data_IF_766575077188
#
_entry.id   IF_766575077188
#
_cell.length_a   1.000
_cell.length_b   1.000
_cell.length_c   1.000
_cell.angle_alpha   90.00
_cell.angle_beta   90.00
_cell.angle_gamma   90.00
#
_symmetry.space_group_name_H-M   'P 1'
#
loop_
_entity.id
_entity.type
_entity.pdbx_description
1 polymer ?
#
# COMPACT_ATOMS: atom_id res chain seq x y z
N UNK A 1 -9.22 3.01 -16.61
CA UNK A 1 -8.19 4.20 -17.31
C UNK A 1 -7.75 4.34 -16.15
N UNK A 2 -6.39 4.46 -16.76
CA UNK A 2 -4.86 5.02 -15.67
C UNK A 2 -4.92 6.33 -15.40
N UNK A 3 -5.73 6.76 -14.62
CA UNK A 3 -5.81 8.31 -14.37
C UNK A 3 -4.83 9.18 -13.74
N UNK A 4 -5.54 9.89 -14.91
CA UNK A 4 -4.36 11.32 -14.92
C UNK A 4 -4.84 12.75 -13.24
N UNK A 5 -5.22 11.66 -12.65
CA UNK A 5 -5.44 12.68 -11.08
C UNK A 5 -4.50 12.46 -10.37
N UNK A 6 -3.98 13.52 -9.71
CA UNK A 6 -3.24 13.70 -9.07
C UNK A 6 -3.75 13.01 -7.63
N UNK A 7 -2.92 12.47 -6.82
CA UNK A 7 -3.57 11.68 -5.82
C UNK A 7 -3.80 12.21 -4.72
N UNK A 8 -4.98 12.09 -4.26
CA UNK A 8 -5.92 12.98 -3.19
C UNK A 8 -5.48 12.11 -1.62
N UNK A 9 -5.00 12.85 -0.43
CA UNK A 9 -4.83 12.16 0.42
C UNK A 9 -6.15 12.73 1.34
N UNK A 10 -5.89 11.75 2.52
CA UNK A 10 -5.17 10.54 3.28
C UNK A 10 -5.63 9.12 2.22
N UNK A 11 -4.64 8.97 1.45
CA UNK A 11 -4.83 7.35 0.36
C UNK A 11 -4.03 6.19 1.42
N UNK A 12 -4.64 4.81 1.26
CA UNK A 12 -4.15 3.84 1.46
C UNK A 12 -3.20 2.98 0.64
N UNK A 13 -2.15 2.34 0.56
CA UNK A 13 -1.22 1.76 -0.26
C UNK A 13 -1.29 0.61 0.08
N UNK A 14 -1.42 -0.57 -0.73
CA UNK A 14 -0.97 -1.40 -0.55
C UNK A 14 0.17 -1.90 -1.57
N UNK A 15 1.49 -2.84 -1.67
CA UNK A 15 2.96 -2.83 -2.10
C UNK A 15 2.88 -3.88 -1.92
N UNK A 16 2.30 -4.81 -3.29
CA UNK A 16 2.48 -6.33 -3.45
C UNK A 16 3.77 -6.80 -4.64
N UNK A 17 4.72 -7.02 -4.01
CA UNK A 17 5.76 -7.13 -5.17
C UNK A 17 6.43 -9.02 -4.91
N UNK A 18 7.38 -9.45 -5.84
CA UNK A 18 8.11 -10.65 -5.26
C UNK A 18 8.68 -10.74 -3.65
N UNK A 19 9.15 -9.23 -3.69
CA UNK A 19 9.87 -9.56 -1.93
C UNK A 19 9.14 -8.69 -1.03
N UNK A 20 8.07 -7.71 -1.51
CA UNK A 20 7.37 -7.07 -0.24
C UNK A 20 5.80 -6.96 -0.67
N UNK A 21 4.90 -7.00 0.96
CA UNK A 21 4.07 -7.39 1.32
C UNK A 21 3.27 -6.37 2.23
N UNK A 22 3.24 -5.07 1.98
CA UNK A 22 2.89 -4.08 2.75
C UNK A 22 1.95 -3.04 2.50
N UNK A 23 1.27 -2.20 3.93
CA UNK A 23 0.01 -2.01 4.05
C UNK A 23 0.41 -0.48 4.41
N UNK A 24 0.47 0.70 3.83
CA UNK A 24 0.75 1.71 3.97
C UNK A 24 -0.55 3.14 4.30
N UNK A 25 -0.64 3.66 5.12
CA UNK A 25 -1.12 5.11 5.18
C UNK A 25 -0.29 6.15 4.90
N UNK A 26 -1.06 7.18 3.59
CA UNK A 26 0.62 8.43 3.32
C UNK A 26 -1.01 9.31 4.01
N UNK A 27 -0.53 9.87 4.62
CA UNK A 27 -1.60 11.62 4.65
C UNK A 27 -0.39 12.67 3.67
N UNK A 28 -0.03 12.48 3.12
CA UNK A 28 1.13 13.50 2.08
C UNK A 28 2.44 12.68 1.44
N UNK A 29 2.80 13.67 0.34
CA UNK A 29 4.05 12.90 -0.25
C UNK A 29 5.34 13.21 0.75
N UNK A 30 5.49 12.21 1.20
CA UNK A 30 6.89 12.06 2.08
C UNK A 30 6.29 11.46 3.24
N UNK A 31 5.16 11.41 3.53
CA UNK A 31 4.14 11.25 5.06
C UNK A 31 3.89 10.17 4.94
N UNK A 32 4.20 8.76 5.61
CA UNK A 32 3.88 7.69 5.24
C UNK A 32 3.89 7.10 6.36
N UNK A 33 2.70 5.95 6.91
CA UNK A 33 2.93 5.39 8.15
C UNK A 33 2.35 3.75 7.53
N UNK A 34 3.32 2.68 8.07
CA UNK A 34 3.29 1.50 7.56
C UNK A 34 2.26 0.96 8.66
N UNK A 35 1.07 0.55 8.54
CA UNK A 35 0.10 -0.32 8.66
C UNK A 35 0.33 -1.38 9.02
N UNK A 36 0.96 -2.27 8.43
CA UNK A 36 1.27 -3.75 8.34
C UNK A 36 2.07 -4.18 7.39
N UNK A 37 2.66 -5.74 7.16
CA UNK A 37 3.55 -6.01 6.82
C UNK A 37 3.38 -7.48 6.32
N UNK A 38 4.11 -7.96 5.71
CA UNK A 38 3.73 -9.66 5.57
C UNK A 38 5.28 -9.92 6.90
N UNK A 39 4.66 -11.23 7.58
CA UNK A 39 5.44 -11.69 8.53
C UNK A 39 6.15 -12.84 7.77
N UNK A 40 6.26 -13.61 6.66
CA UNK A 40 6.79 -14.43 5.88
C UNK A 40 7.14 -14.10 4.95
N UNK A 41 6.40 -14.96 3.89
CA UNK A 41 6.71 -14.68 2.46
C UNK A 41 5.69 -13.73 1.91
N UNK A 42 6.14 -13.31 0.67
CA UNK A 42 5.45 -12.12 0.61
C UNK A 42 5.07 -12.67 -0.74
N UNK A 43 3.17 -11.91 -0.76
CA UNK A 43 2.81 -12.57 -2.17
C UNK A 43 2.89 -13.20 -2.85
N UNK A 44 3.85 -11.71 -3.94
CA UNK A 44 4.75 -12.35 -4.65
C UNK A 44 5.33 -13.61 -4.81
N UNK A 45 6.21 -13.69 -4.12
CA UNK A 45 7.16 -14.80 -3.98
C UNK A 45 6.16 -16.12 -3.43
N UNK A 46 4.97 -15.81 -2.70
CA UNK A 46 4.01 -17.19 -2.90
C UNK A 46 3.40 -17.56 -4.24
N UNK A 47 3.22 -16.56 -5.21
CA UNK A 47 3.08 -16.76 -6.37
C UNK A 47 3.89 -17.99 -7.36
N UNK A 48 5.20 -17.24 -7.16
CA UNK A 48 6.13 -17.57 -7.82
C UNK A 48 6.74 -19.33 -7.40
N UNK A 49 6.27 -19.51 -6.24
CA UNK A 49 6.50 -20.59 -5.38
C UNK A 49 5.65 -21.71 -5.95
N UNK A 50 3.98 -21.04 -6.03
CA UNK A 50 3.32 -21.96 -6.55
C UNK A 50 2.88 -22.64 -8.17
N UNK A 51 3.54 -21.39 -8.94
CA UNK A 51 3.61 -21.54 -10.10
C UNK A 51 4.52 -22.64 -10.48
N UNK A 52 5.74 -22.55 -9.84
CA UNK A 52 6.64 -23.51 -10.34
C UNK A 52 6.29 -25.14 -9.70
N UNK A 53 5.31 -24.49 -8.40
CA UNK A 53 5.23 -26.00 -8.08
C UNK A 53 3.90 -26.46 -8.86
N UNK A 54 3.41 -25.69 -9.95
CA UNK A 54 2.05 -26.38 -10.49
C UNK A 54 2.75 -26.65 -12.58
N UNK A 55 4.12 -26.61 -12.04
CA UNK A 55 4.56 -26.66 -13.58
C UNK A 55 4.28 -25.61 -14.65
N UNK A 56 4.64 -24.37 -14.10
CA UNK A 56 3.66 -23.06 -15.15
C UNK A 56 5.21 -22.30 -14.99
N UNK A 57 6.42 -22.44 -14.65
CA UNK A 57 7.62 -21.47 -14.72
C UNK A 57 7.48 -19.98 -13.46
N UNK A 58 8.15 -19.39 -14.31
CA UNK A 58 8.85 -17.76 -13.70
C UNK A 58 8.10 -16.73 -14.72
N UNK A 59 7.55 -15.87 -14.97
CA UNK A 59 6.90 -15.16 -13.75
C UNK A 59 5.82 -15.65 -13.19
N UNK A 60 5.70 -16.25 -11.60
CA UNK A 60 4.65 -17.28 -11.82
C UNK A 60 3.06 -16.03 -11.56
N UNK A 61 3.29 -15.02 -11.12
CA UNK A 61 2.30 -14.09 -10.76
C UNK A 61 1.44 -14.03 -11.98
N UNK A 62 1.94 -13.91 -13.24
CA UNK A 62 1.14 -13.43 -14.30
C UNK A 62 0.57 -15.48 -14.82
N UNK A 63 1.65 -15.55 -14.60
CA UNK A 63 1.34 -17.47 -15.20
C UNK A 63 0.10 -17.88 -14.51
N UNK A 64 -0.25 -18.04 -12.82
CA UNK A 64 -1.06 -18.07 -12.26
C UNK A 64 -2.56 -17.57 -12.72
N UNK A 65 -2.32 -16.34 -12.86
CA UNK A 65 -3.41 -15.35 -13.17
C UNK A 65 -4.02 -15.84 -14.85
N UNK A 66 -3.14 -16.12 -15.69
CA UNK A 66 -3.88 -16.32 -16.64
C UNK A 66 -4.55 -18.13 -16.62
N UNK A 67 -3.65 -19.31 -15.87
CA UNK A 67 -4.33 -20.51 -15.79
C UNK A 67 -6.03 -20.38 -14.66
N UNK A 68 -5.87 -19.43 -14.22
CA UNK A 68 -6.86 -19.06 -13.02
C UNK A 68 -7.98 -18.66 -13.53
N UNK A 69 -8.03 -17.93 -14.65
CA UNK A 69 -9.01 -17.32 -15.45
C UNK A 69 -10.23 -18.29 -16.17
N UNK A 70 -9.79 -19.15 -15.83
CA UNK A 70 -10.33 -20.55 -16.49
C UNK A 70 -10.91 -21.51 -15.76
N UNK A 71 -10.20 -21.46 -14.07
CA UNK A 71 -10.60 -22.78 -13.39
C UNK A 71 -12.17 -22.08 -12.00
N UNK A 72 -12.53 -22.48 -11.62
CA UNK A 72 -13.14 -22.60 -10.56
C UNK A 72 -12.36 -21.91 -9.16
N UNK A 73 -12.75 -21.39 -8.99
CA UNK A 73 -11.71 -20.77 -7.52
C UNK A 73 -12.19 -21.52 -6.53
N UNK A 74 -13.15 -22.16 -6.48
CA UNK A 74 -14.16 -23.20 -5.13
C UNK A 74 -13.41 -24.26 -4.90
N UNK A 75 -13.47 -24.59 -5.97
CA UNK A 75 -12.76 -26.36 -5.92
C UNK A 75 -11.70 -26.96 -5.05
N UNK A 76 -10.93 -25.91 -4.48
CA UNK A 76 -9.90 -26.36 -3.41
C UNK A 76 -10.17 -25.30 -2.10
N UNK A 77 -10.65 -25.61 -1.18
CA UNK A 77 -10.57 -24.93 0.22
C UNK A 77 -8.97 -24.78 0.23
N UNK A 78 -8.69 -23.50 -0.27
CA UNK A 78 -7.03 -23.30 0.71
C UNK A 78 -7.16 -22.10 1.61
N UNK A 79 -6.00 -22.35 2.94
CA UNK A 79 -6.81 -21.25 4.27
C UNK A 79 -6.28 -20.39 4.02
N UNK A 80 -7.04 -19.23 4.68
CA UNK A 80 -6.51 -17.74 4.59
C UNK A 80 -6.17 -17.47 5.75
N UNK A 81 -4.80 -16.63 6.23
CA UNK A 81 -4.36 -16.87 7.05
C UNK A 81 -4.56 -14.99 7.86
N UNK A 82 -5.74 -14.96 8.78
CA UNK A 82 -6.09 -13.85 9.48
C UNK A 82 -5.56 -13.99 10.33
N UNK A 83 -4.59 -13.08 10.91
CA UNK A 83 -3.78 -12.87 12.22
C UNK A 83 -4.49 -12.36 13.11
N UNK A 84 -4.15 -11.63 13.75
CA UNK A 84 -4.92 -10.54 15.00
C UNK A 84 -5.96 -10.33 14.60
N UNK A 85 -6.75 -9.86 15.14
CA UNK A 85 -7.99 -9.42 14.69
C UNK A 85 -7.70 -7.60 14.27
N UNK A 86 -6.77 -7.68 15.11
CA UNK A 86 -6.41 -5.75 15.26
C UNK A 86 -5.54 -5.53 14.57
N UNK A 87 -4.45 -6.74 14.24
CA UNK A 87 -3.89 -6.86 13.14
C UNK A 87 -3.79 -6.47 11.79
N UNK A 88 -2.61 -5.80 10.86
CA UNK A 88 -2.91 -5.53 9.80
C UNK A 88 -1.83 -5.79 8.66
N UNK A 89 -1.30 -6.89 9.53
CA UNK A 89 -0.42 -7.85 8.83
C UNK A 89 -0.70 -8.99 7.84
N UNK A 90 0.23 -9.37 7.27
CA UNK A 90 -0.09 -10.83 6.39
C UNK A 90 0.75 -11.62 6.80
N UNK A 91 0.57 -13.30 6.13
CA UNK A 91 1.02 -14.10 5.84
C UNK A 91 0.67 -14.89 4.93
N UNK A 92 1.37 -15.42 4.13
CA UNK A 92 1.16 -16.17 3.03
C UNK A 92 2.12 -17.76 2.72
N UNK A 93 3.07 -17.73 3.89
CA UNK A 93 4.13 -19.15 3.79
C UNK A 93 3.14 -20.35 4.07
N UNK A 94 1.75 -20.49 4.85
CA UNK A 94 1.02 -21.41 4.80
C UNK A 94 0.54 -21.95 3.41
N UNK A 95 0.15 -20.97 2.59
CA UNK A 95 -0.98 -21.24 1.61
C UNK A 95 0.17 -22.53 0.73
N UNK A 96 1.65 -22.04 0.34
CA UNK A 96 2.56 -23.07 -0.11
C UNK A 96 2.28 -24.12 -0.23
N UNK A 97 2.34 -24.44 1.33
CA UNK A 97 2.09 -26.07 1.76
C UNK A 97 1.00 -26.47 1.91
N UNK A 98 0.05 -25.75 1.62
CA UNK A 98 -1.64 -26.59 1.50
C UNK A 98 -1.55 -26.56 0.17
N UNK A 99 -1.37 -26.09 -0.81
CA UNK A 99 -0.96 -26.35 -1.91
C UNK A 99 -0.24 -27.67 -2.03
N UNK A 100 1.12 -27.22 -2.01
CA UNK A 100 1.62 -28.70 -1.67
C UNK A 100 1.46 -30.10 -1.55
N UNK A 101 0.78 -29.76 -0.51
CA UNK A 101 -0.30 -31.35 -0.06
C UNK A 101 -1.71 -32.00 -0.49
N UNK A 102 -2.05 -30.13 -1.48
CA UNK A 102 -2.97 -30.70 -2.10
C UNK A 102 -2.46 -31.36 -3.32
N UNK A 103 -1.58 -31.17 -3.88
CA UNK A 103 -0.58 -31.67 -4.94
C UNK A 103 -0.45 -33.32 -4.81
N UNK A 104 -0.08 -33.36 -3.54
CA UNK A 104 0.38 -35.16 -3.54
C UNK A 104 -0.66 -35.24 -3.04
N UNK A 105 -1.98 -34.73 -2.70
CA UNK A 105 -3.39 -35.79 -2.34
C UNK A 105 -3.52 -36.64 -3.49
N UNK A 106 -3.80 -35.47 -5.01
CA UNK A 106 -3.67 -35.60 -5.96
C UNK A 106 -3.03 -36.67 -7.03
N UNK A 107 -2.12 -37.10 -5.82
CA UNK A 107 -1.37 -38.59 -6.79
C UNK A 107 0.14 -38.04 -7.23
N UNK A 108 0.30 -36.54 -7.33
CA UNK A 108 1.43 -36.45 -7.46
C UNK A 108 3.03 -36.28 -6.69
N UNK A 109 3.62 -36.62 -6.75
CA UNK A 109 4.92 -35.89 -6.05
C UNK A 109 5.62 -34.79 -6.35
N UNK A 110 5.71 -33.62 -5.44
CA UNK A 110 5.83 -32.57 -6.05
C UNK A 110 7.22 -32.13 -5.97
N UNK A 111 8.07 -32.67 -5.86
CA UNK A 111 9.87 -33.17 -5.53
C UNK A 111 10.22 -34.01 -6.87
N UNK A 112 9.69 -34.97 -6.98
CA UNK A 112 10.23 -36.13 -8.47
C UNK A 112 9.42 -35.84 -9.44
N UNK A 113 7.83 -35.32 -9.49
CA UNK A 113 7.82 -35.08 -11.18
C UNK A 113 8.15 -34.11 -12.05
N UNK A 114 8.08 -34.17 -13.21
CA UNK A 114 8.26 -33.39 -14.01
C UNK A 114 7.35 -31.89 -14.53
N UNK A 115 7.59 -31.06 -14.60
CA UNK A 115 6.84 -30.06 -15.13
C UNK A 115 5.68 -30.50 -16.03
N UNK A 116 6.10 -30.83 -16.85
CA UNK A 116 4.94 -31.87 -17.94
C UNK A 116 3.98 -32.32 -17.25
N UNK A 117 4.55 -33.58 -16.34
CA UNK A 117 3.87 -34.32 -15.63
C UNK A 117 3.03 -34.09 -14.81
N UNK A 118 3.20 -33.36 -14.35
CA UNK A 118 2.54 -32.02 -13.34
C UNK A 118 1.40 -31.30 -14.38
N UNK A 119 1.44 -30.40 -14.94
CA UNK A 119 1.04 -30.34 -16.23
C UNK A 119 -0.53 -30.91 -16.77
N UNK A 120 0.12 -32.31 -17.17
CA UNK A 120 -0.76 -33.44 -17.70
C UNK A 120 -1.99 -33.97 -16.86
N UNK A 121 -1.19 -33.79 -15.52
CA UNK A 121 -2.18 -34.46 -14.10
C UNK A 121 -2.72 -33.96 -13.07
N UNK A 122 -2.76 -32.76 -12.73
CA UNK A 122 -3.70 -32.05 -12.14
C UNK A 122 -4.08 -31.06 -12.35
N UNK A 123 -5.26 -30.63 -12.09
CA UNK A 123 -6.42 -29.43 -12.50
C UNK A 123 -5.70 -28.38 -12.05
N UNK A 124 -4.67 -27.73 -12.88
CA UNK A 124 -3.91 -26.72 -12.78
C UNK A 124 -4.30 -25.43 -13.04
N UNK A 125 -5.53 -25.19 -13.45
CA UNK A 125 -6.56 -24.43 -13.34
C UNK A 125 -7.53 -23.81 -12.20
N UNK A 126 -7.93 -25.02 -11.42
CA UNK A 126 -8.74 -24.67 -10.54
C UNK A 126 -8.07 -24.67 -9.32
N UNK A 127 -6.45 -25.31 -9.32
CA UNK A 127 -5.33 -24.92 -8.59
C UNK A 127 -4.94 -23.92 -8.20
N UNK A 128 -4.61 -23.03 -9.69
CA UNK A 128 -4.59 -21.49 -9.63
C UNK A 128 -5.23 -21.16 -9.05
N UNK A 129 -7.14 -20.77 -9.84
CA UNK A 129 -8.43 -19.78 -9.45
C UNK A 129 -7.98 -19.92 -7.84
N UNK A 130 -7.74 -21.52 -7.21
CA UNK A 130 -8.28 -21.20 -5.74
C UNK A 130 -7.31 -20.47 -4.64
N UNK A 131 -6.17 -20.92 -5.66
CA UNK A 131 -4.79 -20.39 -4.92
C UNK A 131 -4.68 -19.01 -5.04
N UNK A 132 -5.36 -18.32 -6.13
CA UNK A 132 -5.51 -16.76 -6.23
C UNK A 132 -6.32 -16.03 -5.50
N UNK A 133 -7.47 -16.98 -5.33
CA UNK A 133 -9.15 -16.77 -4.81
C UNK A 133 -8.37 -16.32 -3.15
N UNK A 134 -7.50 -17.22 -2.77
CA UNK A 134 -6.98 -17.46 -1.30
C UNK A 134 -6.14 -15.67 -0.79
N UNK A 135 -5.41 -15.72 -1.63
CA UNK A 135 -4.50 -14.38 -1.50
C UNK A 135 -4.97 -13.17 -2.03
N UNK A 136 -5.74 -13.03 -2.87
CA UNK A 136 -6.72 -11.94 -3.28
C UNK A 136 -7.45 -11.61 -2.25
N UNK A 137 -8.32 -12.51 -1.85
CA UNK A 137 -9.23 -12.28 -0.53
C UNK A 137 -8.09 -12.04 0.85
N UNK A 138 -7.54 -12.17 0.97
CA UNK A 138 -6.46 -11.36 2.44
C UNK A 138 -6.14 -10.00 2.39
N UNK A 139 -5.63 -10.30 0.70
CA UNK A 139 -5.03 -8.90 0.20
C UNK A 139 -5.96 -7.87 0.23
N UNK A 140 -7.01 -7.82 -0.46
CA UNK A 140 -8.35 -7.48 -0.46
C UNK A 140 -9.37 -6.86 0.47
N UNK A 141 -9.15 -7.94 1.86
CA UNK A 141 -9.99 -7.32 2.44
C UNK A 141 -8.96 -6.21 3.57
N UNK A 142 -7.84 -6.73 3.73
CA UNK A 142 -6.95 -5.87 4.88
C UNK A 142 -7.19 -4.30 4.12
N UNK A 143 -6.92 -4.35 3.15
CA UNK A 143 -6.95 -2.55 2.31
C UNK A 143 -7.96 -2.00 2.07
N UNK A 144 -9.58 -2.67 2.12
CA UNK A 144 -10.46 -2.00 2.17
C UNK A 144 -11.07 -1.66 3.21
N UNK A 145 -10.99 -2.84 4.36
CA UNK A 145 -10.83 -2.21 5.77
C UNK A 145 -9.70 -1.30 5.93
N UNK A 146 -8.67 -1.17 5.72
CA UNK A 146 -7.74 0.00 6.09
C UNK A 146 -8.27 1.38 5.66
N UNK A 147 -9.08 2.02 4.41
CA UNK A 147 -9.32 2.62 3.76
C UNK A 147 -10.60 2.90 4.64
N UNK A 148 -11.43 1.80 4.60
CA UNK A 148 -12.63 2.44 5.40
C UNK A 148 -11.95 2.92 7.11
N UNK A 149 -11.23 2.15 8.12
CA UNK A 149 -10.85 2.49 9.31
C UNK A 149 -10.12 4.11 9.02
N UNK A 150 -8.98 3.77 8.44
CA UNK A 150 -8.57 5.45 8.42
C UNK A 150 -9.07 6.81 7.31
N UNK A 151 -9.98 7.03 6.49
CA UNK A 151 -10.63 7.39 5.94
C UNK A 151 -10.31 7.76 4.44
N UNK A 152 -9.63 6.98 4.21
CA UNK A 152 -9.03 7.03 3.20
C UNK A 152 -9.42 7.71 1.87
N UNK A 153 -8.80 8.85 1.03
CA UNK A 153 -10.12 9.18 -0.03
C UNK A 153 -10.16 8.37 -1.44
N UNK A 154 -8.79 7.54 -1.81
CA UNK A 154 -8.41 6.75 -2.61
C UNK A 154 -7.08 5.82 -1.58
N UNK A 155 -7.07 4.91 -2.91
CA UNK A 155 -6.75 3.58 -2.28
C UNK A 155 -5.47 3.31 -3.55
N UNK A 156 -3.97 2.77 -3.44
CA UNK A 156 -3.50 2.73 -4.51
C UNK A 156 -3.19 1.63 -4.45
N UNK A 157 -1.93 0.66 -5.58
CA UNK A 157 -1.69 -0.51 -5.53
C UNK A 157 -0.29 -0.18 -6.71
N UNK A 158 0.51 -0.86 -5.99
CA UNK A 158 1.98 -0.75 -6.61
C UNK A 158 2.50 -2.54 -6.33
N UNK A 159 3.71 -2.69 -7.12
CA UNK A 159 4.37 -3.67 -7.12
C UNK A 159 3.91 -4.72 -8.38
N UNK A 160 4.97 -5.85 -8.42
CA UNK A 160 4.46 -6.73 -9.53
C UNK A 160 2.94 -7.51 -9.67
N UNK A 161 2.60 -7.68 -8.29
CA UNK A 161 1.30 -8.71 -8.07
C UNK A 161 0.80 -7.67 -8.16
N UNK A 162 0.59 -6.11 -8.20
CA UNK A 162 -0.61 -4.87 -8.60
C UNK A 162 -1.15 -5.02 -9.96
N UNK A 163 -0.53 -5.57 -10.86
CA UNK A 163 -0.72 -6.08 -12.25
C UNK A 163 -2.36 -7.03 -12.72
N UNK A 164 -2.43 -7.77 -11.36
CA UNK A 164 -3.36 -8.74 -11.40
C UNK A 164 -4.51 -8.17 -11.25
N UNK A 165 -5.29 -8.40 -12.38
CA UNK A 165 -6.77 -7.93 -12.54
C UNK A 165 -7.41 -8.28 -11.51
N UNK A 166 -8.11 -9.52 -11.40
CA UNK A 166 -9.07 -10.12 -9.97
C UNK A 166 -8.51 -9.37 -8.66
N UNK A 167 -7.14 -8.91 -8.52
CA UNK A 167 -6.88 -8.32 -7.21
C UNK A 167 -7.54 -6.81 -7.12
N UNK A 168 -6.86 -5.94 -8.38
CA UNK A 168 -8.21 -5.07 -8.70
C UNK A 168 -9.13 -4.34 -8.52
N UNK A 169 -9.90 -5.20 -9.49
CA UNK A 169 -11.42 -6.04 -9.25
C UNK A 169 -12.09 -6.01 -7.67
N UNK A 170 -11.18 -6.81 -6.97
CA UNK A 170 -11.81 -7.13 -6.29
C UNK A 170 -11.63 -6.07 -4.71
N UNK A 171 -11.05 -5.40 -5.03
CA UNK A 171 -10.22 -4.30 -4.17
C UNK A 171 -11.29 -3.10 -4.23
N UNK A 172 -11.20 -2.81 -5.66
CA UNK A 172 -12.69 -1.78 -5.94
C UNK A 172 -13.82 -1.83 -5.62
N UNK A 173 -14.66 -3.38 -6.18
CA UNK A 173 -15.55 -3.69 -5.11
C UNK A 173 -15.65 -3.89 -3.23
N UNK A 174 -14.70 -3.80 -2.88
CA UNK A 174 -14.79 -4.21 -1.19
C UNK A 174 -14.41 -2.75 -0.61
N UNK A 175 -14.02 -1.91 -1.44
CA UNK A 175 -13.65 -0.78 -0.67
C UNK A 175 -14.82 0.43 -1.42
N UNK A 176 -15.21 0.15 -2.35
CA UNK A 176 -16.38 1.43 -3.12
C UNK A 176 -14.97 2.73 -3.18
N UNK A 177 -14.22 2.55 -3.45
CA UNK A 177 -13.04 3.35 -3.71
C UNK A 177 -12.13 3.44 -5.07
N UNK A 178 -12.30 4.31 -5.32
CA UNK A 178 -11.41 4.30 -6.69
C UNK A 178 -9.80 4.14 -6.47
N UNK A 179 -9.52 2.97 -7.06
CA UNK A 179 -7.67 2.36 -6.84
C UNK A 179 -7.25 3.06 -7.91
N UNK A 180 -6.25 3.70 -7.87
CA UNK A 180 -4.81 4.33 -8.44
C UNK A 180 -3.91 3.64 -8.76
N UNK A 181 -3.85 2.11 -10.02
CA UNK A 181 -2.68 1.47 -10.35
C UNK A 181 -2.09 2.12 -11.55
N UNK A 182 -0.64 2.06 -11.32
CA UNK A 182 -0.48 2.80 -12.52
C UNK A 182 -0.17 1.30 -13.77
N UNK A 183 0.10 1.89 -15.36
CA UNK A 183 0.08 0.90 -15.88
C UNK A 183 1.17 0.05 -15.66
N UNK A 184 1.34 -1.66 -16.34
CA UNK A 184 1.65 -2.62 -15.58
C UNK A 184 3.18 -2.24 -15.55
N UNK A 185 3.64 -1.19 -16.67
CA UNK A 185 5.03 -1.15 -16.58
C UNK A 185 5.74 -0.41 -15.90
N UNK A 186 4.82 0.15 -15.10
CA UNK A 186 5.02 1.22 -14.12
C UNK A 186 5.37 0.59 -12.93
N UNK A 187 4.82 -0.60 -12.33
CA UNK A 187 4.27 -1.16 -11.24
C UNK A 187 5.56 -2.05 -11.13
N UNK A 188 6.24 -2.95 -11.67
CA UNK A 188 7.46 -3.27 -11.54
C UNK A 188 9.03 -1.83 -11.20
N UNK A 189 10.10 -2.84 -10.67
CA UNK A 189 11.01 -1.51 -10.01
C UNK A 189 11.68 -1.03 -11.55
N UNK A 190 11.55 0.44 -11.69
CA UNK A 190 11.65 1.29 -12.27
C UNK A 190 12.37 2.52 -12.07
N UNK A 191 13.44 3.38 -12.80
CA UNK A 191 13.84 4.00 -12.57
C UNK A 191 13.17 5.88 -12.78
N UNK A 192 12.01 5.98 -13.19
CA UNK A 192 10.86 6.88 -12.76
C UNK A 192 9.95 7.04 -11.47
N UNK A 193 9.93 5.58 -11.03
CA UNK A 193 9.25 6.02 -9.43
C UNK A 193 10.27 6.60 -8.84
N UNK A 194 11.72 6.59 -8.76
CA UNK A 194 12.91 6.99 -8.01
C UNK A 194 12.87 8.20 -8.01
N UNK A 195 13.11 8.58 -9.36
CA UNK A 195 13.30 10.36 -10.05
C UNK A 195 11.96 10.86 -9.53
N UNK A 196 10.36 10.33 -8.99
CA UNK A 196 9.22 11.07 -8.77
C UNK A 196 9.24 11.04 -6.95
N UNK A 197 10.06 9.71 -6.57
CA UNK A 197 10.38 10.06 -5.36
C UNK A 197 11.34 10.90 -5.00
N UNK A 198 12.24 11.37 -5.57
CA UNK A 198 13.01 12.00 -5.95
C UNK A 198 12.57 13.59 -5.57
N UNK A 199 12.05 14.21 -6.71
CA UNK A 199 11.67 15.16 -6.81
C UNK A 199 10.40 15.89 -5.64
N UNK A 200 9.60 14.99 -5.22
CA UNK A 200 8.77 15.36 -4.05
C UNK A 200 9.44 15.21 -2.64
N UNK A 201 10.80 14.92 -2.37
CA UNK A 201 11.83 14.85 -1.89
C UNK A 201 12.39 15.88 -1.57
N UNK A 202 12.80 16.86 -2.67
CA UNK A 202 13.39 17.68 -2.96
C UNK A 202 12.28 18.79 -2.97
N UNK A 203 11.35 19.08 -2.94
CA UNK A 203 10.36 20.41 -2.99
C UNK A 203 10.06 21.06 -2.04
N UNK A 204 9.82 19.95 -0.82
CA UNK A 204 8.85 20.82 0.50
C UNK A 204 9.87 21.71 1.02
N UNK A 205 10.78 21.02 0.85
CA UNK A 205 12.22 21.81 1.90
C UNK A 205 12.60 22.76 1.71
N UNK A 206 12.74 24.11 2.15
CA UNK A 206 13.36 25.31 1.89
C UNK A 206 14.87 25.54 1.92
N UNK A 207 15.69 24.12 2.14
CA UNK A 207 16.88 23.71 2.53
C UNK A 207 17.34 23.48 1.40
N UNK A 208 18.56 23.87 0.53
CA UNK A 208 19.46 24.52 0.01
C UNK A 208 19.73 22.67 -0.91
N UNK A 209 19.71 22.24 -1.64
CA UNK A 209 20.67 21.11 -2.22
C UNK A 209 22.22 20.66 -1.55
N UNK A 210 22.52 21.79 -1.27
CA UNK A 210 24.00 21.58 -0.71
C UNK A 210 24.20 20.66 0.34
N UNK A 211 23.54 21.13 1.55
CA UNK A 211 23.59 20.41 3.10
C UNK A 211 22.83 18.77 2.56
N UNK A 212 22.32 18.42 2.01
CA UNK A 212 22.22 16.86 1.83
C UNK A 212 23.44 16.15 1.18
N UNK A 213 23.79 15.14 2.38
CA UNK A 213 25.07 14.04 1.88
C UNK A 213 24.12 13.40 0.82
N UNK A 214 24.82 13.72 -0.36
CA UNK A 214 24.63 13.05 -1.75
C UNK A 214 25.15 11.32 -1.32
N UNK A 215 25.95 10.99 -0.69
CA UNK A 215 26.33 9.22 -0.38
C UNK A 215 25.16 8.81 0.54
N UNK A 216 24.45 8.33 -0.44
CA UNK A 216 23.54 7.15 0.14
C UNK A 216 24.37 6.30 0.79
N UNK A 217 24.39 6.22 2.26
CA UNK A 217 25.27 4.51 2.55
C UNK A 217 24.42 3.75 2.09
N UNK A 218 25.16 2.72 1.07
CA UNK A 218 24.23 1.59 0.60
C UNK A 218 24.04 0.73 1.82
N UNK A 219 22.72 0.91 2.08
CA UNK A 219 21.78 -0.26 3.13
C UNK A 219 20.90 -1.14 2.45
N UNK A 220 21.57 -2.37 3.07
CA UNK A 220 21.21 -3.96 2.45
C UNK A 220 19.75 -3.92 2.63
N UNK A 221 19.35 -3.33 3.82
CA UNK A 221 17.77 -2.96 4.54
C UNK A 221 17.46 -1.89 4.88
N UNK A 222 16.95 -0.88 3.69
CA UNK A 222 16.57 0.20 4.59
C UNK A 222 15.25 0.27 5.07
N UNK A 223 14.47 0.67 6.59
CA UNK A 223 12.97 0.37 7.08
C UNK A 223 12.54 1.46 6.26
N UNK A 224 11.36 1.35 5.82
CA UNK A 224 10.99 2.80 5.43
C UNK A 224 10.55 3.35 5.48
N UNK A 225 10.56 3.30 7.47
CA UNK A 225 10.05 4.35 8.49
C UNK A 225 11.59 4.96 8.39
N UNK A 226 12.52 4.35 8.36
CA UNK A 226 13.94 4.91 8.62
C UNK A 226 14.44 6.18 7.21
N UNK A 227 13.98 5.80 6.10
CA UNK A 227 14.23 7.00 5.09
C UNK A 227 13.48 7.92 5.14
N UNK A 228 12.69 8.49 6.12
CA UNK A 228 12.10 9.79 5.83
C UNK A 228 11.87 10.11 7.75
N UNK A 229 13.56 10.14 8.00
CA UNK A 229 14.01 11.38 9.26
C UNK A 229 12.98 11.17 10.38
N UNK A 230 12.83 10.20 10.75
CA UNK A 230 11.60 10.46 12.50
C UNK A 230 12.99 10.32 13.35
N UNK A 231 13.72 11.54 13.21
CA UNK A 231 14.11 11.59 15.08
C UNK A 231 13.11 12.79 15.71
N UNK A 232 12.05 12.56 15.60
CA UNK A 232 10.88 13.47 16.42
C UNK A 232 10.09 13.08 17.10
N UNK A 233 9.92 12.30 18.48
CA UNK A 233 9.66 11.93 19.41
C UNK A 233 7.91 11.25 19.78
N UNK A 234 8.35 9.95 19.40
CA UNK A 234 7.27 9.10 20.29
C UNK A 234 7.16 9.28 21.68
N UNK A 235 6.11 9.68 22.31
CA UNK A 235 5.81 9.93 23.67
C UNK A 235 4.41 8.94 22.92
N UNK A 236 4.41 7.81 23.76
CA UNK A 236 2.96 6.59 23.88
C UNK A 236 2.19 7.46 24.67
N UNK A 237 0.71 7.73 24.01
CA UNK A 237 -0.21 8.30 24.58
C UNK A 237 -1.08 7.61 24.35
N UNK A 238 -1.31 6.52 25.62
CA UNK A 238 -2.94 5.85 25.76
C UNK A 238 -4.01 7.03 24.87
N UNK A 239 -4.52 6.44 24.49
CA UNK A 239 -6.22 6.53 23.89
C UNK A 239 -7.19 5.48 24.80
N UNK A 240 -6.94 5.31 25.83
CA UNK A 240 -8.07 4.98 26.80
C UNK A 240 -9.06 5.94 26.88
N UNK A 241 -10.43 5.70 26.40
CA UNK A 241 -11.43 6.39 26.33
C UNK A 241 -12.28 6.07 28.08
N UNK A 242 -12.45 7.57 28.25
CA UNK A 242 -13.08 7.41 29.38
C UNK A 242 -14.60 8.27 29.29
N UNK A 243 -15.59 7.86 29.97
CA UNK A 243 -16.89 7.56 29.87
C UNK A 243 -17.33 9.41 29.94
N UNK A 244 -18.09 9.54 29.14
CA UNK A 244 -19.17 11.02 29.43
C UNK A 244 -19.73 10.75 31.18
N UNK A 245 -19.51 12.07 32.35
CA UNK A 245 -19.81 11.70 33.37
C UNK A 245 -20.36 13.89 33.83
N UNK A 246 -21.71 13.74 33.84
CA UNK A 246 -22.18 14.69 34.53
C UNK A 246 -21.85 16.20 34.91
N UNK A 247 -22.68 17.44 34.55
CA UNK A 247 -23.11 18.22 34.76
C UNK A 247 -22.85 18.86 36.58
N UNK A 248 -21.66 19.72 36.57
CA UNK A 248 -22.18 20.79 37.38
C UNK A 248 -21.69 22.02 37.49
N UNK A 249 -22.86 23.39 37.64
CA UNK A 249 -22.56 24.92 37.67
C UNK A 249 -21.66 25.17 38.86
N UNK A 250 -21.17 26.26 38.16
CA UNK A 250 -20.99 27.65 39.06
C UNK A 250 -20.37 28.58 38.80
N UNK A 251 -20.23 29.75 37.91
CA UNK A 251 -20.44 31.01 38.58
C UNK A 251 -19.09 31.81 37.70
N UNK A 252 -18.70 32.72 37.01
CA UNK A 252 -19.16 33.86 36.91
C UNK A 252 -18.26 34.47 36.73
N UNK A 253 -17.82 35.44 35.59
CA UNK A 253 -16.99 36.68 35.95
C UNK A 253 -17.33 37.42 34.72
N UNK A 254 -18.24 38.46 34.49
CA UNK A 254 -18.18 39.33 33.04
C UNK A 254 -17.22 40.26 33.30
N UNK A 255 -16.52 40.94 31.80
CA UNK A 255 -16.09 41.77 31.57
C UNK A 255 -16.25 41.69 29.76
N UNK A 256 -17.36 43.07 29.80
CA UNK A 256 -17.90 43.11 27.99
C UNK A 256 -16.94 44.21 27.75
N UNK A 257 -17.08 44.33 26.29
CA UNK A 257 -16.97 45.83 26.06
C UNK A 257 -15.98 47.06 25.26
N UNK A 258 -15.21 47.02 24.42
CA UNK A 258 -14.95 47.73 23.46
C UNK A 258 -14.23 49.22 23.92
N UNK A 259 -13.29 49.73 22.84
CA UNK A 259 -13.17 51.21 22.82
C UNK A 259 -12.54 50.58 21.34
N UNK A 260 -12.86 51.72 20.27
CA UNK A 260 -12.75 51.98 18.95
C UNK A 260 -12.51 53.52 18.88
N UNK A 261 -11.50 53.59 17.78
CA UNK A 261 -10.64 55.19 17.35
C UNK A 261 -9.17 55.33 18.06
N UNK A 262 -8.36 55.81 17.26
CA UNK A 262 -8.31 55.98 15.85
C UNK A 262 -7.14 56.80 15.94
N UNK A 263 -5.86 56.71 15.09
CA UNK A 263 -5.24 57.90 14.23
C UNK A 263 -3.75 57.23 14.00
N UNK A 264 -3.90 57.33 12.29
CA UNK A 264 -2.96 57.50 11.09
C UNK A 264 -1.86 58.29 11.56
N UNK A 265 -0.42 57.30 11.21
CA UNK A 265 0.39 58.50 10.73
C UNK A 265 0.75 58.00 9.22
N UNK A 266 1.27 58.98 8.45
CA UNK A 266 1.96 58.61 7.12
C UNK A 266 3.14 58.52 7.31
N UNK A 267 3.66 57.44 6.16
CA UNK A 267 4.94 57.91 5.97
C UNK A 267 5.30 56.56 4.25
N UNK A 268 5.57 57.87 3.42
CA UNK A 268 5.71 57.28 1.78
C UNK A 268 6.60 56.25 1.00
N UNK A 269 5.89 55.65 0.53
CA UNK A 269 6.55 55.16 -0.94
C UNK A 269 7.85 54.62 -1.22
N UNK A 270 8.49 53.39 -1.61
CA UNK A 270 9.02 52.93 -2.07
C UNK A 270 8.83 51.70 -3.01
N UNK A 271 8.68 52.18 -4.62
CA UNK A 271 8.32 50.96 -5.48
C UNK A 271 9.07 49.23 -5.19
N UNK A 272 8.13 48.62 -5.30
CA UNK A 272 8.86 47.10 -5.96
C UNK A 272 7.66 46.54 -5.96
N UNK A 273 6.64 46.57 -7.19
CA UNK A 273 6.19 45.49 -8.19
C UNK A 273 7.15 44.79 -8.82
N UNK A 274 6.33 43.44 -8.71
CA UNK A 274 6.78 42.41 -9.76
C UNK A 274 7.65 41.41 -9.08
N UNK A 275 6.83 40.38 -8.43
CA UNK A 275 7.17 38.81 -8.72
C UNK A 275 5.76 38.27 -8.47
N UNK A 276 4.86 38.16 -9.84
CA UNK A 276 3.70 37.15 -9.93
C UNK A 276 4.46 36.04 -10.07
N UNK A 277 4.56 34.75 -9.04
CA UNK A 277 4.79 33.48 -9.39
C UNK A 277 4.54 32.94 -10.50
N UNK A 278 4.08 32.40 -11.16
CA UNK A 278 3.61 31.00 -12.45
C UNK A 278 3.28 29.83 -11.52
N UNK A 279 1.87 30.00 -11.22
CA UNK A 279 1.55 28.86 -10.78
C UNK A 279 1.77 27.05 -11.34
N UNK A 280 3.00 26.92 -11.11
CA UNK A 280 3.55 25.50 -12.25
C UNK A 280 2.84 24.30 -11.46
N UNK A 281 1.78 24.20 -12.80
CA UNK A 281 0.62 23.20 -12.79
C UNK A 281 1.82 22.23 -13.80
N UNK A 282 2.20 20.83 -13.61
CA UNK A 282 2.31 19.73 -14.73
C UNK A 282 1.16 18.94 -14.71
N UNK A 283 1.14 18.72 -16.17
CA UNK A 283 0.35 17.75 -16.82
C UNK A 283 1.40 16.52 -16.66
N UNK A 284 0.70 15.50 -15.99
CA UNK A 284 1.26 14.14 -16.13
C UNK A 284 0.20 13.06 -16.11
#
# INVERSE_FOLDING_TARGET
EYGEAEPTFPLVALIVSGGHTDLQLSDGHGQYRRLGRTRDDAAGEAFDKVARLLGLGFPGGPAIEREAASGDPKRFNFPRAWLEPDSWDFSFSGLKTAVRHQVRDLGIDPDNASPEERRAKLPVADLAASFQAAVVDVLATRAARAAHTFGASRLALGGGVAANRTLLRTIEERAQLAVLCPPPRLCTDNAAMIAAAGYFRLCPSPRSSADKSLFGTSRSRPNFDQQIGLEGRSRHGDFSAAPLGTRRKRKGLRVSMAAFLGKSVTRSSADCDSWRKPACRPNF
#
